data_IF_172084836486
#
_entry.id   IF_172084836486
#
_cell.length_a   1.000
_cell.length_b   1.000
_cell.length_c   1.000
_cell.angle_alpha   90.00
_cell.angle_beta   90.00
_cell.angle_gamma   90.00
#
_symmetry.space_group_name_H-M   'P 1'
#
loop_
_entity.id
_entity.type
_entity.pdbx_description
1 polymer ?
#
# COMPACT_ATOMS: atom_id res chain seq x y z
N UNK A 1 -43.28 10.35 31.37
CA UNK A 1 -42.53 9.68 30.22
C UNK A 1 -40.66 9.45 30.20
N UNK A 2 -41.11 7.73 29.73
CA UNK A 2 -39.71 8.09 30.13
C UNK A 2 -38.63 7.99 28.95
N UNK A 3 -37.61 8.58 29.68
CA UNK A 3 -36.26 8.68 28.27
C UNK A 3 -35.91 7.13 28.18
N UNK A 4 -36.45 6.68 26.15
CA UNK A 4 -35.97 5.56 25.88
C UNK A 4 -34.49 5.55 25.73
N UNK A 5 -33.87 4.93 26.69
CA UNK A 5 -32.54 4.12 26.49
C UNK A 5 -31.63 3.89 25.24
N UNK A 6 -31.15 4.82 24.41
CA UNK A 6 -30.30 4.64 22.95
C UNK A 6 -29.58 3.92 23.57
N UNK A 7 -29.64 2.44 23.68
CA UNK A 7 -28.55 2.06 24.00
C UNK A 7 -27.48 2.09 22.92
N UNK A 8 -26.26 3.59 23.11
CA UNK A 8 -25.35 3.26 21.55
C UNK A 8 -24.60 1.99 21.34
N UNK A 9 -24.81 1.25 20.23
CA UNK A 9 -23.98 0.47 19.80
C UNK A 9 -22.65 0.40 19.66
N UNK A 10 -21.97 -0.75 20.68
CA UNK A 10 -20.80 -1.00 20.75
C UNK A 10 -20.15 -0.93 19.54
N UNK A 11 -18.36 -0.46 19.44
CA UNK A 11 -17.44 -0.52 18.51
C UNK A 11 -17.65 -1.47 17.59
N UNK A 12 -18.11 -2.86 17.71
CA UNK A 12 -18.04 -3.97 17.08
C UNK A 12 -19.66 -4.23 16.12
N UNK A 13 -20.60 -3.80 16.93
CA UNK A 13 -21.18 -3.51 16.18
C UNK A 13 -21.59 -2.53 15.12
N UNK A 14 -21.14 -1.39 15.38
CA UNK A 14 -20.69 -0.42 14.45
C UNK A 14 -20.09 -0.55 13.25
N UNK A 15 -18.99 -1.27 13.43
CA UNK A 15 -18.10 -1.93 12.43
C UNK A 15 -18.98 -3.10 11.51
N UNK A 16 -19.63 -3.82 11.62
CA UNK A 16 -20.34 -5.09 11.25
C UNK A 16 -21.83 -4.18 10.61
N UNK A 17 -22.52 -3.42 11.00
CA UNK A 17 -23.20 -2.43 10.28
C UNK A 17 -22.64 -1.91 9.14
N UNK A 18 -21.59 -0.98 9.29
CA UNK A 18 -21.16 -0.11 8.56
C UNK A 18 -20.52 -0.91 6.99
N UNK A 19 -19.63 -2.49 7.94
CA UNK A 19 -19.37 -2.85 6.38
C UNK A 19 -20.33 -3.97 5.61
N UNK A 20 -21.41 -4.31 6.54
CA UNK A 20 -22.73 -5.03 5.78
C UNK A 20 -23.34 -3.89 5.12
N UNK A 21 -23.30 -2.44 4.74
CA UNK A 21 -23.76 -1.51 3.93
C UNK A 21 -23.33 -1.49 2.74
N UNK A 22 -21.48 -1.82 3.04
CA UNK A 22 -20.58 -1.75 1.63
C UNK A 22 -20.87 -2.88 1.20
N UNK A 23 -20.95 -4.32 1.17
CA UNK A 23 -20.49 -5.56 1.12
C UNK A 23 -21.46 -6.12 1.06
N UNK A 24 -22.51 -6.05 1.19
CA UNK A 24 -24.09 -6.79 1.16
C UNK A 24 -24.39 -7.91 2.05
N UNK A 25 -24.45 -8.92 0.91
CA UNK A 25 -24.67 -10.38 1.65
C UNK A 25 -23.15 -10.92 1.29
N UNK A 26 -22.39 -10.34 1.18
CA UNK A 26 -20.52 -11.01 0.80
C UNK A 26 -20.23 -10.71 2.46
N UNK A 27 -20.59 -9.94 3.01
CA UNK A 27 -19.74 -9.21 4.14
C UNK A 27 -19.23 -10.43 5.51
N UNK A 28 -20.19 -11.37 5.85
CA UNK A 28 -20.25 -12.40 6.43
C UNK A 28 -18.95 -13.52 5.92
N UNK A 29 -19.16 -13.58 4.70
CA UNK A 29 -17.61 -14.67 4.44
C UNK A 29 -16.76 -13.80 4.05
N UNK A 30 -16.18 -12.20 4.05
CA UNK A 30 -15.23 -11.99 3.96
C UNK A 30 -14.34 -11.23 5.33
N UNK A 31 -16.00 -11.38 6.14
CA UNK A 31 -15.52 -10.86 7.65
C UNK A 31 -14.64 -12.29 8.25
N UNK A 32 -15.40 -13.26 7.84
CA UNK A 32 -14.93 -15.02 8.33
C UNK A 32 -13.05 -15.12 7.76
N UNK A 33 -12.86 -14.38 6.20
CA UNK A 33 -11.93 -14.84 5.58
C UNK A 33 -10.47 -14.03 6.30
N UNK A 34 -11.20 -12.79 6.84
CA UNK A 34 -10.32 -11.88 7.29
C UNK A 34 -9.68 -12.74 8.87
N UNK A 35 -10.73 -12.93 9.33
CA UNK A 35 -10.54 -13.79 10.89
C UNK A 35 -9.24 -14.74 10.47
N UNK A 36 -9.44 -15.89 9.29
CA UNK A 36 -8.47 -16.78 9.45
C UNK A 36 -7.36 -16.16 9.35
N UNK A 37 -6.37 -17.18 9.84
CA UNK A 37 -4.72 -16.94 9.70
C UNK A 37 -4.05 -16.51 8.51
N UNK A 38 -3.15 -15.53 8.52
CA UNK A 38 -2.74 -15.17 7.45
C UNK A 38 -1.77 -16.04 6.99
N UNK A 39 -1.21 -16.44 5.97
CA UNK A 39 -0.20 -17.61 5.70
C UNK A 39 0.48 -16.88 4.98
N UNK A 40 1.66 -16.01 5.10
CA UNK A 40 3.06 -15.08 4.85
C UNK A 40 3.83 -16.19 3.98
N UNK A 41 4.11 -15.75 3.04
CA UNK A 41 5.48 -16.43 2.17
C UNK A 41 7.05 -15.54 2.28
N UNK A 42 7.71 -17.01 2.23
CA UNK A 42 9.11 -16.28 2.25
C UNK A 42 9.28 -14.98 0.78
N UNK A 43 9.89 -14.36 0.94
CA UNK A 43 9.97 -13.44 0.01
C UNK A 43 11.24 -13.94 -1.32
N UNK A 44 11.88 -14.74 -0.38
CA UNK A 44 13.34 -14.95 -1.34
C UNK A 44 12.80 -15.74 -2.17
N UNK A 45 12.02 -16.75 -1.71
CA UNK A 45 11.77 -18.01 -2.66
C UNK A 45 10.29 -17.41 -3.43
N UNK A 46 9.85 -16.67 -3.26
CA UNK A 46 8.73 -16.10 -4.09
C UNK A 46 9.42 -15.20 -5.59
N UNK A 47 10.50 -14.57 -5.22
CA UNK A 47 11.08 -13.76 -6.22
C UNK A 47 11.68 -15.30 -7.05
N UNK A 48 12.59 -15.82 -6.24
CA UNK A 48 13.18 -16.81 -7.67
C UNK A 48 12.03 -18.34 -8.09
N UNK A 49 10.72 -17.70 -7.72
CA UNK A 49 10.06 -18.19 -8.30
C UNK A 49 9.63 -18.04 -9.83
N UNK A 50 10.05 -16.90 -9.97
CA UNK A 50 10.29 -16.25 -11.48
C UNK A 50 8.71 -15.36 -11.87
N UNK A 51 7.56 -15.56 -10.70
CA UNK A 51 6.42 -14.88 -11.14
C UNK A 51 6.41 -13.49 -11.40
N UNK A 52 7.64 -12.56 -10.68
CA UNK A 52 8.12 -11.45 -10.68
C UNK A 52 9.30 -10.83 -11.19
N UNK A 53 9.49 -10.52 -11.94
CA UNK A 53 10.89 -9.84 -12.44
C UNK A 53 11.64 -9.50 -11.78
N UNK A 54 13.01 -9.48 -11.28
CA UNK A 54 13.75 -9.05 -10.50
C UNK A 54 14.83 -8.85 -10.85
N UNK A 55 16.04 -8.23 -10.54
CA UNK A 55 17.30 -7.63 -11.27
C UNK A 55 18.22 -8.32 -10.79
N UNK A 56 18.28 -9.43 -9.71
CA UNK A 56 18.82 -10.40 -9.27
C UNK A 56 18.75 -11.74 -8.87
N UNK A 57 19.60 -12.37 -8.81
CA UNK A 57 19.54 -13.68 -8.75
C UNK A 57 18.53 -14.61 -7.16
N UNK A 58 19.55 -13.27 -6.53
CA UNK A 58 19.06 -14.03 -5.17
C UNK A 58 19.12 -12.68 -4.40
N UNK A 59 18.44 -11.89 -4.31
CA UNK A 59 18.12 -10.37 -4.06
C UNK A 59 18.28 -10.46 -2.66
N UNK A 60 17.53 -11.60 -1.88
CA UNK A 60 17.89 -11.59 0.15
C UNK A 60 18.68 -12.37 0.37
N UNK A 61 19.99 -11.80 1.52
CA UNK A 61 20.71 -12.90 2.67
C UNK A 61 19.98 -13.47 3.52
N UNK A 62 19.04 -13.13 4.06
CA UNK A 62 18.17 -14.11 5.12
C UNK A 62 16.32 -13.84 4.77
N UNK A 63 15.95 -14.86 5.43
CA UNK A 63 14.46 -15.19 5.15
C UNK A 63 13.41 -13.65 5.23
N UNK A 64 12.86 -13.27 4.30
CA UNK A 64 11.62 -12.21 4.94
C UNK A 64 10.14 -12.95 4.22
N UNK A 65 9.39 -13.18 5.92
CA UNK A 65 8.06 -13.40 5.81
C UNK A 65 6.90 -12.31 5.42
N UNK A 66 6.30 -12.08 3.93
CA UNK A 66 4.90 -11.18 3.95
C UNK A 66 4.01 -11.44 3.02
N UNK A 67 2.55 -11.09 3.32
CA UNK A 67 1.73 -11.25 2.49
C UNK A 67 1.65 -11.20 1.11
N UNK A 68 1.67 -12.56 0.32
CA UNK A 68 1.53 -12.36 -1.13
C UNK A 68 1.10 -10.89 -1.82
N UNK A 69 -0.48 -10.55 -1.49
CA UNK A 69 -0.83 -9.30 -1.79
C UNK A 69 -0.01 -8.16 -1.56
N UNK A 70 0.90 -7.91 -0.63
CA UNK A 70 1.91 -7.11 -0.34
C UNK A 70 3.28 -7.65 -1.51
N UNK A 71 3.47 -8.52 -1.66
CA UNK A 71 4.31 -8.55 -3.22
C UNK A 71 3.93 -7.94 -4.62
N UNK A 72 2.26 -8.77 -4.77
CA UNK A 72 2.16 -8.56 -6.22
C UNK A 72 1.93 -6.47 -5.89
N UNK A 73 1.32 -5.85 -4.95
CA UNK A 73 0.99 -4.54 -5.22
C UNK A 73 2.46 -4.08 -5.56
N UNK A 74 3.67 -4.41 -4.60
CA UNK A 74 4.82 -3.66 -4.97
C UNK A 74 5.36 -4.17 -6.22
N UNK A 75 5.46 -5.05 -6.81
CA UNK A 75 5.34 -5.59 -8.12
C UNK A 75 5.21 -4.42 -9.13
N UNK A 76 4.12 -4.36 -9.14
CA UNK A 76 3.51 -3.38 -9.96
C UNK A 76 4.20 -2.17 -10.65
N UNK A 77 5.06 -1.69 -9.67
CA UNK A 77 5.89 -0.30 -10.38
C UNK A 77 6.75 -0.44 -11.51
N UNK A 78 6.86 -0.29 -12.50
CA UNK A 78 7.55 -0.53 -13.81
C UNK A 78 9.05 -0.03 -13.58
N UNK A 79 9.90 -0.15 -12.07
CA UNK A 79 11.06 -0.11 -11.85
C UNK A 79 12.03 -0.75 -12.91
N UNK A 80 12.89 0.27 -13.35
CA UNK A 80 14.31 -0.16 -13.74
C UNK A 80 15.56 0.03 -13.55
N UNK A 81 16.65 -0.56 -13.71
CA UNK A 81 17.85 -0.76 -12.71
C UNK A 81 18.41 0.72 -12.44
N UNK A 82 18.39 1.78 -13.18
CA UNK A 82 18.87 3.00 -12.84
C UNK A 82 17.81 4.36 -12.09
N UNK A 83 16.99 3.86 -11.78
CA UNK A 83 15.50 4.24 -11.37
C UNK A 83 16.16 5.06 -9.96
N UNK A 84 15.54 6.03 -9.90
CA UNK A 84 15.47 7.00 -8.65
C UNK A 84 13.85 6.50 -7.77
N UNK A 85 13.99 5.96 -6.85
CA UNK A 85 12.60 5.18 -6.35
C UNK A 85 12.30 5.90 -5.20
N UNK A 86 10.94 6.17 -4.26
CA UNK A 86 10.66 6.71 -3.23
C UNK A 86 9.77 5.45 -2.68
N UNK A 87 9.76 5.38 -1.33
CA UNK A 87 8.70 4.36 -0.72
C UNK A 87 8.19 5.50 1.08
N UNK A 88 7.19 6.01 0.29
CA UNK A 88 6.85 7.65 1.34
C UNK A 88 6.42 6.64 2.52
N UNK A 89 6.08 5.46 2.85
CA UNK A 89 5.76 4.88 4.29
C UNK A 89 6.22 3.50 4.60
N UNK A 90 7.40 3.07 4.25
CA UNK A 90 8.08 2.02 3.95
C UNK A 90 7.93 0.93 5.09
N UNK A 91 7.92 1.78 6.26
CA UNK A 91 7.98 0.26 7.76
C UNK A 91 6.66 -0.76 7.70
N UNK A 92 7.20 -1.71 8.11
CA UNK A 92 8.32 -2.16 8.33
C UNK A 92 9.78 -2.60 7.22
N UNK A 93 9.31 -2.34 6.18
CA UNK A 93 10.29 -2.59 5.20
C UNK A 93 9.78 -3.94 3.54
N UNK A 94 9.03 -4.61 3.88
CA UNK A 94 8.83 -5.57 3.36
C UNK A 94 8.66 -5.51 1.84
N UNK A 95 7.64 -4.05 1.57
CA UNK A 95 7.63 -3.38 -0.30
C UNK A 95 8.71 -2.94 -0.34
N UNK A 96 9.68 -2.51 0.95
CA UNK A 96 11.21 -1.66 0.22
C UNK A 96 11.97 -2.87 -0.44
N UNK A 97 11.94 -4.05 0.29
CA UNK A 97 13.11 -5.10 -0.11
C UNK A 97 12.28 -5.25 -1.86
N UNK A 98 10.95 -5.46 -1.64
CA UNK A 98 10.56 -5.88 -3.33
C UNK A 98 10.51 -4.80 -4.28
N UNK A 99 11.03 -3.46 -3.60
CA UNK A 99 11.30 -2.40 -4.63
C UNK A 99 13.13 -2.61 -5.12
N UNK A 100 13.91 -2.77 -3.80
CA UNK A 100 15.36 -2.91 -4.14
C UNK A 100 15.67 -4.40 -5.02
N UNK A 101 14.33 -5.42 -4.74
CA UNK A 101 15.10 -6.62 -5.82
C UNK A 101 14.82 -6.07 -6.91
N UNK A 102 14.40 -5.42 -7.66
CA UNK A 102 14.30 -4.62 -9.20
C UNK A 102 15.03 -3.81 -8.96
N UNK A 103 16.41 -3.04 -8.67
CA UNK A 103 16.69 -2.08 -8.61
C UNK A 103 18.33 -2.39 -9.10
N UNK A 104 19.21 -2.41 -9.60
CA UNK A 104 20.59 -2.63 -10.05
C UNK A 104 21.46 -1.40 -9.25
N UNK A 105 23.26 -1.97 -9.42
CA UNK A 105 24.10 -0.92 -8.70
C UNK A 105 24.10 0.66 -9.15
N UNK A 106 23.10 1.28 -10.11
CA UNK A 106 23.56 2.91 -10.10
C UNK A 106 21.76 3.08 -9.49
N UNK A 107 20.72 2.38 -9.37
CA UNK A 107 19.38 2.92 -8.83
C UNK A 107 19.55 3.66 -7.09
N UNK A 108 18.98 4.21 -7.27
CA UNK A 108 18.00 5.08 -5.62
C UNK A 108 17.00 4.56 -5.31
N UNK A 109 16.99 4.19 -4.31
CA UNK A 109 15.51 3.55 -3.41
C UNK A 109 15.64 5.02 -1.75
N UNK A 110 15.00 6.02 -1.95
CA UNK A 110 14.62 6.95 -0.43
C UNK A 110 13.50 5.72 0.06
N UNK A 111 13.76 5.34 1.62
CA UNK A 111 12.77 4.33 2.39
C UNK A 111 12.62 5.55 3.35
N UNK A 112 10.99 6.29 3.67
CA UNK A 112 10.48 6.95 4.57
C UNK A 112 9.88 6.42 5.29
N UNK A 113 9.91 6.85 6.58
CA UNK A 113 8.61 6.40 7.64
C UNK A 113 9.07 7.58 8.74
N UNK A 114 7.57 8.14 8.74
CA UNK A 114 7.58 10.20 9.74
C UNK A 114 7.92 8.69 11.58
N UNK A 115 7.75 7.81 11.67
CA UNK A 115 7.92 7.40 12.98
C UNK A 115 9.29 6.96 13.26
N UNK A 116 10.25 7.54 14.08
CA UNK A 116 11.44 6.81 14.46
C UNK A 116 11.13 5.61 15.02
N UNK A 117 9.81 5.08 15.69
CA UNK A 117 10.56 3.74 15.96
C UNK A 117 10.15 2.58 14.98
N UNK A 118 9.49 3.09 13.85
CA UNK A 118 9.25 2.23 12.50
C UNK A 118 10.24 2.07 12.09
N UNK A 119 11.10 3.50 11.81
CA UNK A 119 12.74 3.18 10.95
C UNK A 119 13.44 2.63 11.32
N UNK A 120 13.45 2.16 13.18
CA UNK A 120 14.43 0.95 13.47
C UNK A 120 14.47 0.08 13.13
N UNK A 121 12.75 -0.46 12.82
CA UNK A 121 12.81 -1.88 12.24
C UNK A 121 12.56 -2.02 10.78
N UNK A 122 12.72 -0.57 10.14
CA UNK A 122 12.76 -0.73 8.63
C UNK A 122 14.57 -0.92 8.33
N UNK A 123 15.21 -0.28 8.99
CA UNK A 123 16.83 -0.16 8.94
C UNK A 123 17.08 -1.89 9.26
N UNK A 124 16.91 -2.30 10.56
CA UNK A 124 16.84 -3.93 10.83
C UNK A 124 16.75 -4.47 9.99
N UNK A 125 15.05 -4.19 9.18
CA UNK A 125 15.00 -5.17 8.32
C UNK A 125 16.13 -4.80 7.09
N UNK A 126 16.14 -3.88 6.20
CA UNK A 126 17.40 -3.71 5.10
C UNK A 126 18.24 -4.21 5.49
N UNK A 127 19.23 -4.24 6.52
CA UNK A 127 20.84 -4.52 7.34
C UNK A 127 20.66 -5.59 7.16
N UNK A 128 19.41 -6.77 7.57
CA UNK A 128 19.13 -7.87 7.59
C UNK A 128 19.19 -8.93 6.80
N UNK A 129 18.46 -8.45 5.73
CA UNK A 129 17.77 -9.29 4.63
C UNK A 129 18.59 -8.66 3.15
N UNK A 130 19.15 -7.44 3.16
CA UNK A 130 19.21 -7.40 1.80
C UNK A 130 21.31 -7.43 1.73
N UNK A 131 21.39 -7.77 0.52
CA UNK A 131 23.52 -7.82 0.25
C UNK A 131 23.52 -5.94 0.58
N UNK A 132 25.09 -6.05 0.61
CA UNK A 132 25.51 -4.89 0.75
C UNK A 132 25.29 -3.45 -0.55
N UNK A 133 26.05 -4.95 -1.35
CA UNK A 133 25.00 -3.69 -2.62
C UNK A 133 24.20 -3.17 -3.04
N UNK A 134 23.28 -4.00 -2.39
CA UNK A 134 21.99 -2.97 -2.44
C UNK A 134 21.72 -2.03 -1.61
N UNK A 135 22.01 -2.46 -0.10
CA UNK A 135 21.91 -1.55 1.14
C UNK A 135 22.68 -0.25 0.42
N UNK A 136 23.78 0.17 0.12
CA UNK A 136 24.58 1.23 -0.20
C UNK A 136 23.22 2.48 -1.08
N UNK A 137 22.79 1.76 -2.03
CA UNK A 137 21.55 2.67 -2.68
C UNK A 137 20.19 2.71 -2.14
N UNK A 138 20.51 2.74 -0.42
CA UNK A 138 19.32 2.63 0.28
C UNK A 138 19.20 4.01 0.97
N UNK A 139 18.77 4.94 0.89
CA UNK A 139 18.37 5.94 2.44
C UNK A 139 17.16 5.99 2.79
N UNK A 140 17.27 5.70 4.36
CA UNK A 140 16.05 5.61 5.59
C UNK A 140 16.67 7.38 5.49
N UNK A 141 14.71 7.83 5.62
CA UNK A 141 14.29 9.42 5.94
C UNK A 141 13.37 9.18 6.81
N UNK A 142 12.78 10.47 7.38
CA UNK A 142 12.12 10.21 8.22
C UNK A 142 10.81 11.73 8.23
N UNK A 143 10.89 12.21 7.17
CA UNK A 143 9.65 13.06 6.89
C UNK A 143 8.25 13.29 6.59
N UNK A 144 7.61 13.79 6.96
CA UNK A 144 6.10 13.87 7.03
C UNK A 144 5.45 13.95 5.35
N UNK A 145 5.41 12.63 4.87
CA UNK A 145 4.78 12.36 3.88
C UNK A 145 3.76 13.35 2.95
N UNK A 146 2.56 14.05 3.76
CA UNK A 146 1.90 14.49 3.78
C UNK A 146 2.11 15.96 2.93
N UNK A 147 3.46 16.31 3.29
CA UNK A 147 4.28 17.46 2.92
C UNK A 147 5.80 17.39 1.97
N UNK A 148 5.78 16.35 1.64
CA UNK A 148 7.14 15.79 0.68
C UNK A 148 7.46 16.44 0.08
N UNK A 149 6.75 17.48 -0.52
CA UNK A 149 6.86 18.20 -2.05
C UNK A 149 7.51 19.49 -1.51
N UNK A 150 7.79 19.80 -0.21
CA UNK A 150 8.43 21.01 0.44
C UNK A 150 10.15 20.59 0.42
N UNK A 151 10.11 19.26 0.43
CA UNK A 151 11.25 18.66 0.18
C UNK A 151 12.22 18.05 -0.98
N UNK A 152 11.42 17.68 -2.12
CA UNK A 152 11.90 17.37 -3.42
C UNK A 152 10.24 17.12 -4.18
N UNK A 153 10.64 17.48 -5.60
CA UNK A 153 9.86 17.90 -6.68
C UNK A 153 10.31 17.42 -8.06
N UNK A 154 9.28 16.54 -8.59
CA UNK A 154 10.38 16.30 -10.13
C UNK A 154 11.67 15.65 -10.19
N UNK A 155 11.53 14.31 -9.03
CA UNK A 155 12.82 14.09 -8.68
C UNK A 155 12.85 12.13 -8.87
N UNK A 156 11.45 11.90 -8.58
CA UNK A 156 11.62 10.35 -8.60
C UNK A 156 10.71 9.70 -10.12
N UNK A 157 11.02 8.65 -10.82
CA UNK A 157 10.98 8.03 -11.54
C UNK A 157 9.84 7.09 -11.21
N UNK A 158 9.79 6.40 -9.94
CA UNK A 158 8.67 5.63 -9.50
C UNK A 158 8.57 5.87 -7.59
N UNK A 159 7.19 5.97 -7.49
CA UNK A 159 6.75 6.41 -6.21
C UNK A 159 6.10 5.27 -5.66
N UNK A 160 6.54 4.66 -4.36
CA UNK A 160 5.44 3.82 -3.94
C UNK A 160 4.69 4.48 -2.79
N UNK A 161 3.33 4.88 -2.37
CA UNK A 161 2.57 5.25 -1.30
C UNK A 161 1.83 4.11 -0.59
N UNK A 162 2.25 2.79 0.16
CA UNK A 162 2.05 2.13 1.14
C UNK A 162 0.99 2.80 2.26
N UNK A 163 -0.02 3.75 1.77
CA UNK A 163 -0.44 4.23 2.74
C UNK A 163 -1.27 4.39 4.24
N UNK A 164 -0.78 4.65 5.48
CA UNK A 164 -1.51 3.67 6.60
C UNK A 164 -3.03 4.44 6.62
N UNK A 165 -3.78 3.25 6.80
CA UNK A 165 -5.16 3.39 6.59
C UNK A 165 -5.76 2.19 7.82
N UNK A 166 -7.13 2.25 8.02
CA UNK A 166 -7.96 1.84 8.79
C UNK A 166 -7.24 -0.12 9.42
N UNK A 167 -6.84 -0.26 8.00
CA UNK A 167 -6.36 -1.76 8.59
C UNK A 167 -7.78 -2.67 9.34
N UNK A 168 -8.71 -2.92 8.79
CA UNK A 168 -9.72 -3.44 9.48
C UNK A 168 -9.51 -5.16 9.60
N UNK A 169 -8.44 -5.77 9.29
CA UNK A 169 -7.94 -7.02 9.52
C UNK A 169 -7.50 -7.16 11.04
N UNK A 170 -6.88 -6.11 11.10
CA UNK A 170 -6.36 -5.84 12.17
C UNK A 170 -6.54 -5.18 13.29
N UNK A 171 -8.20 -4.59 12.92
CA UNK A 171 -9.14 -4.12 13.73
C UNK A 171 -10.24 -5.02 14.11
N UNK A 172 -10.41 -6.00 13.48
CA UNK A 172 -10.86 -7.45 13.55
C UNK A 172 -10.15 -8.49 14.60
N UNK A 173 -9.30 -8.83 14.57
CA UNK A 173 -8.11 -9.24 15.36
C UNK A 173 -7.77 -8.63 16.98
N UNK A 174 -8.23 -7.26 16.73
CA UNK A 174 -7.70 -6.93 18.26
C UNK A 174 -8.92 -5.93 18.95
N UNK A 175 -9.50 -6.90 20.06
CA UNK A 175 -10.57 -6.84 20.76
C UNK A 175 -10.40 -4.93 21.07
N UNK A 176 -9.21 -4.75 21.57
CA UNK A 176 -8.91 -3.48 22.21
C UNK A 176 -9.58 -1.62 20.84
N UNK A 177 -8.77 -2.28 19.53
CA UNK A 177 -9.54 -1.69 18.45
C UNK A 177 -10.80 -1.71 18.01
N UNK A 178 -11.29 -3.16 18.22
CA UNK A 178 -12.54 -3.04 17.28
C UNK A 178 -13.81 -2.07 18.76
N UNK A 179 -13.69 -2.24 19.98
CA UNK A 179 -14.20 -1.73 20.83
C UNK A 179 -14.48 -0.03 21.14
N UNK A 180 -13.07 0.70 19.74
CA UNK A 180 -13.00 1.99 20.12
C UNK A 180 -13.58 2.49 18.63
N UNK A 181 -13.82 1.55 17.49
CA UNK A 181 -14.01 1.78 15.75
C UNK A 181 -15.31 2.27 16.11
N UNK A 182 -14.97 3.02 15.15
CA UNK A 182 -16.06 4.42 14.64
C UNK A 182 -15.63 4.57 13.08
N UNK A 183 -16.97 4.90 12.25
CA UNK A 183 -16.61 5.53 10.44
C UNK A 183 -16.30 6.97 10.48
N UNK A 184 -15.88 7.49 11.92
CA UNK A 184 -15.04 8.77 11.76
C UNK A 184 -13.60 8.43 11.39
N UNK A 185 -12.72 6.98 11.94
CA UNK A 185 -11.53 6.87 11.48
C UNK A 185 -11.24 6.91 10.18
N UNK A 186 -11.84 6.05 9.18
CA UNK A 186 -11.18 5.79 7.89
C UNK A 186 -11.69 7.47 7.19
N UNK A 187 -12.77 8.27 7.36
CA UNK A 187 -12.92 9.62 7.04
C UNK A 187 -11.46 10.24 7.18
N UNK A 188 -11.21 10.19 8.52
CA UNK A 188 -10.08 10.90 8.96
C UNK A 188 -8.77 10.71 8.14
N UNK A 189 -8.48 9.10 7.91
CA UNK A 189 -7.07 8.57 7.23
C UNK A 189 -7.24 9.05 5.75
N UNK A 190 -8.34 9.36 5.23
CA UNK A 190 -8.57 9.00 3.85
C UNK A 190 -8.23 10.89 3.16
N UNK A 191 -8.00 11.66 4.45
CA UNK A 191 -7.65 12.77 3.99
C UNK A 191 -6.24 13.27 4.22
N UNK A 192 -5.93 12.59 5.12
CA UNK A 192 -4.18 12.55 5.36
C UNK A 192 -3.83 11.37 3.73
N UNK A 193 -4.25 10.18 3.49
CA UNK A 193 -3.90 9.56 1.97
C UNK A 193 -4.09 10.58 1.06
N UNK A 194 -5.42 11.43 0.78
CA UNK A 194 -5.16 12.44 0.13
C UNK A 194 -4.29 13.34 -0.10
N UNK A 195 -3.62 13.67 0.82
CA UNK A 195 -2.45 14.70 0.79
C UNK A 195 -1.30 14.33 0.42
N UNK A 196 -1.03 12.74 1.33
CA UNK A 196 0.22 11.89 0.69
C UNK A 196 0.19 11.61 -0.53
N UNK A 197 -1.15 11.52 -1.28
CA UNK A 197 -0.85 11.16 -2.76
C UNK A 197 -0.42 12.34 -3.87
N UNK A 198 -1.30 13.59 -3.07
CA UNK A 198 -1.03 14.89 -4.09
C UNK A 198 0.26 14.97 -3.86
N UNK A 199 1.33 15.11 -2.85
CA UNK A 199 2.89 15.45 -2.37
C UNK A 199 3.57 13.76 -3.41
N UNK A 200 3.08 13.23 -4.02
CA UNK A 200 3.29 11.68 -4.64
C UNK A 200 3.42 12.11 -5.73
N UNK A 201 2.31 12.49 -6.09
CA UNK A 201 2.22 13.29 -7.69
C UNK A 201 3.28 14.64 -7.93
N UNK A 202 3.00 15.26 -7.28
CA UNK A 202 4.51 16.36 -7.15
C UNK A 202 5.68 15.83 -6.92
N UNK A 203 6.04 15.00 -6.37
CA UNK A 203 7.48 14.55 -6.18
C UNK A 203 7.89 13.78 -7.02
N UNK A 204 6.73 12.92 -8.03
CA UNK A 204 7.72 12.30 -9.58
C UNK A 204 7.58 13.20 -10.41
N UNK A 205 8.97 12.68 -11.23
CA UNK A 205 8.66 13.31 -12.90
C UNK A 205 7.89 13.05 -13.77
N UNK A 206 8.13 13.74 -14.44
CA UNK A 206 7.21 13.88 -15.88
C UNK A 206 7.31 12.29 -16.53
N UNK A 207 6.24 11.98 -16.33
CA UNK A 207 5.93 10.21 -16.81
C UNK A 207 6.39 9.16 -16.08
N UNK A 208 6.98 10.12 -15.14
CA UNK A 208 7.06 8.82 -13.82
C UNK A 208 5.64 8.18 -13.07
N UNK A 209 6.16 6.97 -12.65
CA UNK A 209 4.41 6.26 -12.08
C UNK A 209 4.54 6.34 -10.49
N UNK A 210 3.53 6.27 -9.80
CA UNK A 210 2.86 6.11 -8.46
C UNK A 210 1.98 5.39 -8.36
N UNK A 211 2.33 4.23 -7.50
CA UNK A 211 1.32 3.54 -7.18
C UNK A 211 0.84 3.97 -5.85
N UNK A 212 0.06 3.73 -5.64
CA UNK A 212 -1.11 4.30 -4.47
C UNK A 212 -1.59 2.69 -3.94
N UNK A 213 -1.29 2.17 -2.70
CA UNK A 213 -1.73 1.14 -1.96
C UNK A 213 -2.24 1.46 -0.45
N UNK A 214 -3.38 0.58 0.04
CA UNK A 214 -3.56 0.64 1.29
C UNK A 214 -4.24 -1.21 1.43
N UNK A 215 -4.02 -1.50 2.71
CA UNK A 215 -4.13 -2.48 2.87
C UNK A 215 -6.24 -2.64 4.22
N UNK A 216 -6.42 -1.76 3.40
CA UNK A 216 -8.19 -0.70 3.43
C UNK A 216 -9.35 -1.89 3.09
N UNK A 217 -10.42 -2.62 3.56
CA UNK A 217 -11.88 -2.85 2.39
C UNK A 217 -12.10 -1.64 2.25
N UNK A 218 -11.56 -0.12 3.14
CA UNK A 218 -13.08 0.99 2.81
C UNK A 218 -12.79 1.47 1.56
N UNK A 219 -13.89 1.81 0.39
CA UNK A 219 -13.82 2.77 -0.69
C UNK A 219 -13.27 4.17 -0.39
N UNK A 220 -13.75 4.80 0.78
CA UNK A 220 -13.19 5.91 1.40
C UNK A 220 -12.03 6.07 1.39
N UNK A 221 -10.87 4.95 1.49
CA UNK A 221 -9.60 5.22 1.71
C UNK A 221 -9.25 4.78 0.63
N UNK A 222 -9.68 4.21 -0.59
CA UNK A 222 -9.56 3.53 -1.61
C UNK A 222 -10.12 4.19 -3.26
N UNK A 223 -10.68 4.11 -3.51
CA UNK A 223 -10.99 4.83 -5.00
C UNK A 223 -11.78 5.65 -4.94
N UNK A 224 -11.97 5.93 -3.73
CA UNK A 224 -12.54 7.17 -3.43
C UNK A 224 -11.65 8.44 -2.93
N UNK A 225 -10.25 8.33 -3.10
CA UNK A 225 -9.38 8.78 -2.63
C UNK A 225 -8.76 8.77 -4.38
N UNK A 226 -8.66 8.34 -5.04
CA UNK A 226 -8.40 8.52 -6.62
C UNK A 226 -9.35 9.45 -7.36
N UNK A 227 -10.87 9.01 -6.64
CA UNK A 227 -11.53 10.09 -7.36
C UNK A 227 -11.66 11.54 -7.18
N UNK A 228 -11.28 11.89 -6.20
CA UNK A 228 -10.74 13.11 -5.93
C UNK A 228 -9.65 13.38 -6.25
N UNK A 229 -8.59 12.48 -6.33
CA UNK A 229 -7.48 13.23 -6.95
C UNK A 229 -7.75 13.69 -8.65
N UNK A 230 -9.02 12.44 -9.27
CA UNK A 230 -8.95 13.18 -10.73
C UNK A 230 -9.79 14.90 -10.70
N UNK A 231 -10.74 14.80 -9.35
CA UNK A 231 -11.24 15.70 -9.50
C UNK A 231 -10.54 17.53 -8.96
N UNK A 232 -9.74 17.55 -8.60
CA UNK A 232 -8.16 18.34 -8.70
C UNK A 232 -7.95 18.15 -8.67
N UNK A 233 -6.95 17.62 -9.60
CA UNK A 233 -5.77 17.16 -10.06
C UNK A 233 -5.66 16.47 -11.57
N UNK A 234 -6.97 17.14 -12.42
CA UNK A 234 -6.95 16.70 -13.86
C UNK A 234 -6.47 17.43 -14.24
N UNK A 235 -5.95 16.15 -15.44
CA UNK A 235 -4.61 16.52 -16.43
C UNK A 235 -4.06 16.33 -15.77
N UNK A 236 -3.00 16.12 -15.02
CA UNK A 236 -1.48 16.14 -13.89
C UNK A 236 -1.37 14.84 -14.75
N UNK A 237 -2.31 13.39 -14.68
CA UNK A 237 -2.10 12.16 -14.69
C UNK A 237 -3.32 11.70 -15.15
N UNK A 238 -2.82 10.24 -15.13
CA UNK A 238 -3.58 9.30 -15.87
C UNK A 238 -3.46 8.03 -15.23
N UNK A 239 -4.62 7.05 -14.62
CA UNK A 239 -4.42 5.91 -14.58
C UNK A 239 -3.75 4.74 -15.62
N UNK A 240 -3.07 4.03 -14.97
CA UNK A 240 -2.63 3.25 -15.79
C UNK A 240 -3.22 1.58 -15.68
N UNK A 241 -3.68 1.06 -17.21
CA UNK A 241 -4.30 -0.60 -16.22
C UNK A 241 -3.28 -1.17 -16.14
N UNK A 242 -3.67 -2.08 -14.86
CA UNK A 242 -2.70 -2.96 -14.09
C UNK A 242 -2.57 -4.34 -15.14
N UNK A 243 -3.96 -4.78 -15.82
CA UNK A 243 -4.21 -5.69 -17.29
C UNK A 243 -2.76 -5.46 -17.77
N UNK A 244 -2.58 -4.58 -18.25
CA UNK A 244 -1.98 -4.28 -19.37
C UNK A 244 0.14 -4.13 -18.78
N UNK A 245 0.19 -3.87 -17.19
CA UNK A 245 1.42 -4.13 -16.96
C UNK A 245 2.38 -5.41 -16.38
N UNK A 246 1.30 -5.42 -15.29
CA UNK A 246 0.81 -6.73 -14.38
C UNK A 246 -0.42 -7.37 -14.93
N UNK A 247 -0.47 -8.70 -15.69
CA UNK A 247 -2.15 -9.41 -15.84
C UNK A 247 -1.70 -10.20 -14.94
N UNK A 248 -1.12 -10.63 -14.23
CA UNK A 248 -0.80 -11.79 -13.27
C UNK A 248 -1.44 -11.39 -11.78
N UNK A 249 -0.95 -10.18 -11.82
CA UNK A 249 -1.72 -9.59 -10.41
C UNK A 249 -2.76 -9.16 -10.73
N UNK A 250 -3.30 -8.67 -11.86
CA UNK A 250 -4.91 -8.06 -12.31
C UNK A 250 -5.37 -9.81 -12.20
N UNK A 251 -4.92 -10.75 -12.64
CA UNK A 251 -6.25 -12.10 -12.41
C UNK A 251 -5.76 -12.51 -10.96
N UNK A 252 -5.66 -11.91 -9.91
CA UNK A 252 -5.68 -12.28 -8.65
C UNK A 252 -6.16 -11.35 -8.25
N UNK A 253 -6.81 -10.13 -8.62
CA UNK A 253 -7.61 -9.17 -7.83
C UNK A 253 -8.43 -8.83 -8.49
N UNK A 254 -9.86 -7.87 -7.88
CA UNK A 254 -10.72 -7.61 -8.58
C UNK A 254 -10.72 -6.29 -8.89
N UNK A 255 -11.18 -5.97 -10.40
CA UNK A 255 -10.99 -4.18 -10.79
C UNK A 255 -12.26 -3.95 -10.24
N UNK A 256 -11.61 -2.22 -9.43
CA UNK A 256 -12.59 -1.31 -9.06
C UNK A 256 -13.18 0.25 -10.39
N UNK A 257 -13.87 0.78 -9.89
CA UNK A 257 -14.18 2.14 -10.98
C UNK A 257 -12.79 2.49 -11.15
N UNK A 258 -11.63 3.19 -10.17
CA UNK A 258 -9.88 3.00 -9.86
C UNK A 258 -9.33 2.06 -9.18
N UNK A 259 -8.54 1.62 -9.69
CA UNK A 259 -7.49 0.71 -9.34
C UNK A 259 -8.39 -0.81 -9.00
N UNK A 260 -7.36 -1.73 -8.00
CA UNK A 260 -7.98 -3.02 -8.08
C UNK A 260 -7.76 -3.27 -6.61
N UNK A 261 -8.22 -4.75 -6.04
CA UNK A 261 -8.67 -4.82 -4.55
C UNK A 261 -8.12 -6.46 -4.60
N UNK A 262 -7.58 -7.20 -3.91
CA UNK A 262 -6.91 -8.41 -3.47
C UNK A 262 -7.77 -8.45 -2.09
N UNK A 263 -9.15 -9.30 -2.17
CA UNK A 263 -9.72 -9.60 -0.89
C UNK A 263 -9.63 -11.22 -0.45
N UNK A 264 -9.67 -11.49 1.01
CA UNK A 264 -9.42 -12.51 1.52
C UNK A 264 -10.12 -13.69 1.02
N UNK A 265 -11.32 -13.29 0.98
CA UNK A 265 -12.54 -14.83 0.34
C UNK A 265 -12.29 -15.00 -0.83
N UNK A 266 -11.55 -14.28 -1.74
CA UNK A 266 -10.99 -14.71 -3.36
C UNK A 266 -9.95 -15.20 -3.37
N UNK A 267 -8.98 -15.02 -2.49
CA UNK A 267 -7.08 -15.23 -2.88
C UNK A 267 -6.70 -15.80 -1.63
N UNK A 268 -7.81 -17.05 -1.07
CA UNK A 268 -7.24 -18.16 0.05
C UNK A 268 -6.45 -17.25 1.25
N UNK A 269 -7.27 -16.32 1.69
CA UNK A 269 -6.70 -15.82 3.04
C UNK A 269 -5.82 -14.14 2.32
N UNK A 270 -5.24 -13.95 1.29
CA UNK A 270 -4.02 -13.13 1.02
C UNK A 270 -4.75 -11.70 0.95
N UNK A 271 -4.42 -10.57 1.61
CA UNK A 271 -4.78 -9.19 1.66
C UNK A 271 -5.94 -8.77 2.89
N UNK A 272 -6.42 -8.15 2.82
CA UNK A 272 -6.74 -7.49 1.96
C UNK A 272 -5.90 -6.32 1.78
N UNK A 273 -5.62 -6.12 0.20
CA UNK A 273 -4.88 -4.53 -0.45
C UNK A 273 -5.49 -4.30 -1.61
N UNK A 274 -5.85 -3.02 -1.70
CA UNK A 274 -5.91 -2.06 -2.72
C UNK A 274 -4.82 -1.59 -3.31
N UNK A 275 -4.38 -1.46 -4.35
CA UNK A 275 -3.82 -1.06 -5.23
C UNK A 275 -4.42 0.19 -6.43
N UNK A 276 -3.77 0.81 -6.54
CA UNK A 276 -3.76 1.82 -8.15
C UNK A 276 -2.39 2.58 -8.84
N UNK A 277 -2.34 2.37 -9.94
CA UNK A 277 -1.21 2.77 -10.84
C UNK A 277 -1.34 3.97 -11.60
N UNK A 278 -0.68 5.10 -11.13
CA UNK A 278 -1.04 6.42 -11.95
C UNK A 278 0.12 6.71 -12.12
N UNK A 279 0.38 7.58 -13.58
CA UNK A 279 1.41 8.08 -14.58
C UNK A 279 1.10 9.58 -14.68
N UNK A 280 1.83 10.33 -14.02
CA UNK A 280 2.39 11.66 -13.88
C UNK A 280 2.87 12.30 -15.34
N UNK A 281 1.91 13.04 -15.91
CA UNK A 281 1.79 13.36 -17.65
C UNK A 281 2.57 14.78 -17.19
N UNK A 282 3.38 14.99 -18.46
CA UNK A 282 3.84 16.37 -18.80
C UNK A 282 3.15 17.55 -18.85
N UNK A 283 3.53 18.83 -18.25
CA UNK A 283 3.06 19.97 -18.35
C UNK A 283 3.35 20.68 -19.45
N UNK A 284 2.26 20.38 -20.07
CA UNK A 284 1.51 21.14 -21.49
C UNK A 284 1.89 22.57 -21.26
#
# INVERSE_FOLDING_TARGET
MSKKDKTSLSGAEKFDAYYSEIYGSRWPSLKAAMLEESKPVSLGDYLASGEIEVALDSPLVEPYYMDKASIWAASILPITANNKVLDMCAAPGGKTLVLASKLSGKGKLISNDRSAQRRTRLAKVINTCLPESLRENITVTGHDSTTWSLYEKDVYDCVLLDAPCSSERHVLTDPSALAIWSPSRPKHLSIQQFAMLCAALDAAVSGGYILYSTCSINPIENELVIDKLFKKRSGLFEEVSISSIAPFVASKSEELPHGHIVLPDATSSCGPLYFCLLKKLGAN
#
